data_IF_611692278538
#
_entry.id   IF_611692278538
#
_cell.length_a   1.000
_cell.length_b   1.000
_cell.length_c   1.000
_cell.angle_alpha   90.00
_cell.angle_beta   90.00
_cell.angle_gamma   90.00
#
_symmetry.space_group_name_H-M   'P 1'
#
loop_
_entity.id
_entity.type
_entity.pdbx_description
1 polymer ?
#
# COMPACT_ATOMS: atom_id res chain seq x y z
N UNK A 1 2.84 17.13 10.44
CA UNK A 1 3.20 17.86 8.81
C UNK A 1 3.83 16.91 7.99
N UNK A 2 3.16 16.87 6.79
CA UNK A 2 3.01 15.72 6.01
C UNK A 2 4.15 15.67 4.58
N UNK A 3 4.83 16.71 4.20
CA UNK A 3 6.02 17.16 3.37
C UNK A 3 7.36 17.05 3.76
N UNK A 4 7.03 17.77 5.29
CA UNK A 4 8.51 18.57 5.82
C UNK A 4 9.51 19.51 5.17
N UNK A 5 8.81 19.95 4.00
CA UNK A 5 9.14 20.61 3.15
C UNK A 5 8.78 22.24 3.45
N UNK A 6 9.64 23.50 3.30
CA UNK A 6 9.29 24.84 3.31
C UNK A 6 8.00 25.28 2.94
N UNK A 7 7.21 26.16 3.66
CA UNK A 7 6.43 26.95 2.74
C UNK A 7 6.49 27.68 1.25
N UNK A 8 7.56 28.36 1.60
CA UNK A 8 8.54 29.04 0.46
C UNK A 8 9.68 28.73 0.37
N UNK A 9 10.30 28.02 -0.88
CA UNK A 9 11.57 27.97 -0.84
C UNK A 9 12.27 28.31 -2.37
N UNK A 10 12.83 29.39 -1.93
CA UNK A 10 13.39 29.89 -3.20
C UNK A 10 14.69 28.98 -4.33
N UNK A 11 14.78 27.83 -4.19
CA UNK A 11 15.74 27.00 -4.71
C UNK A 11 15.00 25.84 -5.43
N UNK A 12 13.37 26.18 -5.43
CA UNK A 12 12.58 25.46 -6.75
C UNK A 12 12.24 25.79 -7.70
N UNK A 13 11.99 25.04 -8.82
CA UNK A 13 12.13 25.65 -9.95
C UNK A 13 11.19 26.46 -10.27
N UNK A 14 10.84 27.71 -11.17
CA UNK A 14 10.45 28.67 -11.39
C UNK A 14 9.09 28.22 -11.41
N UNK A 15 8.17 29.17 -10.67
CA UNK A 15 6.47 28.94 -10.69
C UNK A 15 6.11 27.79 -9.37
N UNK A 16 7.24 27.81 -8.89
CA UNK A 16 6.97 26.50 -7.64
C UNK A 16 7.48 27.04 -6.42
N UNK A 17 7.61 28.25 -5.83
CA UNK A 17 8.05 28.95 -4.76
C UNK A 17 7.45 28.55 -4.00
N UNK A 18 5.97 28.56 -4.19
CA UNK A 18 5.09 28.28 -3.11
C UNK A 18 4.54 26.62 -2.70
N UNK A 19 5.07 25.98 -1.69
CA UNK A 19 4.74 24.89 -1.26
C UNK A 19 3.49 24.10 -2.27
N UNK A 20 2.45 25.25 -1.56
CA UNK A 20 0.69 25.00 -2.52
C UNK A 20 0.79 24.83 -3.77
N UNK A 21 1.73 25.47 -4.39
CA UNK A 21 1.47 25.66 -5.93
C UNK A 21 2.48 24.41 -7.01
N UNK A 22 3.33 23.74 -5.98
CA UNK A 22 3.99 22.76 -6.35
C UNK A 22 3.01 21.37 -5.62
N UNK A 23 2.30 21.38 -4.47
CA UNK A 23 1.74 20.31 -4.02
C UNK A 23 0.46 20.19 -4.62
N UNK A 24 0.00 20.53 -4.75
CA UNK A 24 -1.43 20.64 -5.36
C UNK A 24 -1.90 19.55 -6.29
N UNK A 25 -0.82 19.59 -7.71
CA UNK A 25 -1.09 18.21 -8.47
C UNK A 25 -0.89 16.80 -7.92
N UNK A 26 -0.19 17.01 -6.33
CA UNK A 26 0.02 15.85 -5.67
C UNK A 26 -1.07 15.04 -4.88
N UNK A 27 -1.46 16.71 -4.14
CA UNK A 27 -3.20 16.74 -3.61
C UNK A 27 -3.92 15.68 -4.16
N UNK A 28 -4.34 16.16 -5.53
CA UNK A 28 -5.63 15.69 -6.22
C UNK A 28 -5.74 14.78 -6.99
N UNK A 29 -4.24 13.88 -6.56
CA UNK A 29 -4.33 12.44 -7.27
C UNK A 29 -3.44 11.53 -6.01
N UNK A 30 -4.62 10.61 -5.79
CA UNK A 30 -4.20 9.60 -4.84
C UNK A 30 -2.84 8.46 -5.37
N UNK A 31 -2.62 8.52 -6.03
CA UNK A 31 -1.39 7.56 -6.81
C UNK A 31 -0.08 8.58 -6.84
N UNK A 32 -0.38 10.01 -6.98
CA UNK A 32 1.05 10.55 -6.79
C UNK A 32 1.02 11.18 -5.36
N UNK A 33 -0.31 11.04 -4.40
CA UNK A 33 0.68 11.55 -2.95
C UNK A 33 1.39 11.27 -2.50
N UNK A 34 1.99 9.58 -2.64
CA UNK A 34 3.38 9.18 -2.30
C UNK A 34 4.29 10.15 -2.40
N UNK A 35 4.78 10.76 -3.51
CA UNK A 35 6.11 11.53 -4.08
C UNK A 35 5.13 13.12 -2.79
N UNK A 36 4.33 13.33 -2.31
CA UNK A 36 4.12 14.49 -1.18
C UNK A 36 4.78 14.32 0.05
N UNK A 37 4.68 12.73 0.41
CA UNK A 37 4.91 12.55 1.82
C UNK A 37 6.29 12.93 2.34
N UNK A 38 6.94 13.67 3.15
CA UNK A 38 8.12 13.42 3.81
C UNK A 38 9.15 12.01 3.86
N UNK A 39 10.27 12.07 3.32
CA UNK A 39 11.06 11.14 3.14
C UNK A 39 11.30 10.26 4.11
N UNK A 40 11.31 11.20 5.85
CA UNK A 40 12.02 10.86 7.00
C UNK A 40 10.61 9.80 7.31
N UNK A 41 9.20 9.49 6.83
CA UNK A 41 8.32 8.97 7.37
C UNK A 41 9.03 7.37 6.91
N UNK A 42 10.04 7.37 5.58
CA UNK A 42 10.25 5.97 5.14
C UNK A 42 8.89 4.84 4.36
N UNK A 43 7.98 5.21 4.31
CA UNK A 43 6.55 4.71 4.06
C UNK A 43 6.13 4.41 5.52
N UNK A 44 6.37 4.62 6.49
CA UNK A 44 5.72 4.40 7.58
C UNK A 44 4.27 4.77 8.05
N UNK A 45 3.51 4.85 7.05
CA UNK A 45 2.19 6.08 7.24
C UNK A 45 1.28 4.99 7.12
N UNK A 46 -0.23 5.06 7.19
CA UNK A 46 -1.24 4.57 6.82
C UNK A 46 -1.74 5.29 5.67
N UNK A 47 -1.72 4.79 4.37
CA UNK A 47 -1.97 5.18 3.18
C UNK A 47 -3.43 6.19 3.26
N UNK A 48 -4.24 5.38 3.77
CA UNK A 48 -5.84 6.06 4.14
C UNK A 48 -5.47 7.33 4.60
N UNK A 49 -5.09 6.77 6.12
CA UNK A 49 -5.12 8.77 6.66
C UNK A 49 -4.04 9.56 6.11
N UNK A 50 -3.25 9.40 4.94
CA UNK A 50 -2.17 9.91 4.35
C UNK A 50 -3.60 10.66 3.68
N UNK A 51 -4.27 9.75 2.44
CA UNK A 51 -5.61 10.50 1.97
C UNK A 51 -6.86 11.23 2.24
N UNK A 52 -6.48 10.98 3.43
CA UNK A 52 -7.89 11.84 4.17
C UNK A 52 -7.16 12.95 4.70
N UNK A 53 -5.95 12.79 4.93
CA UNK A 53 -5.05 14.21 5.18
C UNK A 53 -4.87 15.47 4.06
N UNK A 54 -4.40 14.58 3.28
CA UNK A 54 -4.73 15.41 2.00
C UNK A 54 -5.74 16.08 1.52
N UNK A 55 -6.96 15.65 1.30
CA UNK A 55 -8.21 15.86 0.84
C UNK A 55 -8.70 16.84 2.05
N UNK A 56 -8.58 16.61 3.33
CA UNK A 56 -8.54 18.04 4.14
C UNK A 56 -7.58 18.81 4.10
N UNK A 57 -6.59 19.14 3.63
CA UNK A 57 -5.21 19.60 3.16
C UNK A 57 -6.21 20.62 1.47
N UNK A 58 -6.64 19.81 0.70
CA UNK A 58 -6.99 20.64 0.08
C UNK A 58 -8.69 21.58 0.38
N UNK A 59 -8.78 21.20 1.31
CA UNK A 59 -10.23 22.22 1.56
C UNK A 59 -9.95 23.34 2.13
N UNK A 60 -8.72 23.10 3.14
CA UNK A 60 -8.39 24.58 4.02
C UNK A 60 -7.80 25.24 2.80
N UNK A 61 -7.25 24.41 1.49
CA UNK A 61 -6.52 25.43 0.37
C UNK A 61 -7.50 26.13 -0.49
N UNK A 62 -9.02 26.00 -0.48
CA UNK A 62 -9.65 26.63 -0.79
C UNK A 62 -9.44 27.87 -1.46
N UNK A 63 -9.88 28.09 -2.96
CA UNK A 63 -9.40 29.04 -3.91
C UNK A 63 -10.46 30.33 -2.90
N UNK A 64 -11.93 29.63 -2.97
CA UNK A 64 -13.05 30.36 -1.82
C UNK A 64 -12.98 30.56 -0.63
N UNK A 65 -12.83 31.46 0.34
CA UNK A 65 -12.48 31.30 2.01
C UNK A 65 -14.07 30.59 2.64
N UNK A 66 -15.68 30.57 1.61
CA UNK A 66 -16.58 29.97 1.93
C UNK A 66 -16.35 28.54 2.22
N UNK A 67 -16.15 27.87 1.07
CA UNK A 67 -15.40 26.49 1.14
C UNK A 67 -14.55 25.96 2.12
N UNK A 68 -14.11 26.84 2.68
CA UNK A 68 -12.91 26.32 4.03
C UNK A 68 -13.49 26.09 4.54
N UNK A 69 -13.31 24.07 5.45
CA UNK A 69 -13.70 24.37 6.75
C UNK A 69 -13.06 25.11 8.06
N UNK A 70 -13.76 25.28 9.00
CA UNK A 70 -13.93 25.78 10.13
C UNK A 70 -12.86 25.21 10.91
N UNK A 71 -12.35 25.76 12.18
CA UNK A 71 -10.96 25.40 12.82
C UNK A 71 -11.53 24.36 13.69
N UNK A 72 -13.16 23.73 13.77
CA UNK A 72 -13.63 22.96 14.38
C UNK A 72 -14.10 21.72 13.85
N UNK A 73 -14.08 21.84 12.32
CA UNK A 73 -14.28 20.71 11.57
C UNK A 73 -12.81 20.74 11.26
N UNK A 74 -12.16 21.16 11.20
CA UNK A 74 -10.58 20.82 11.21
C UNK A 74 -10.03 19.96 11.87
N UNK A 75 -9.87 19.91 13.50
CA UNK A 75 -9.96 19.52 14.34
C UNK A 75 -10.41 18.21 14.50
N UNK A 76 -11.83 17.82 14.60
CA UNK A 76 -12.84 16.60 14.19
C UNK A 76 -12.46 15.92 13.33
N UNK A 77 -12.07 16.22 11.96
CA UNK A 77 -11.41 15.78 10.88
C UNK A 77 -10.15 14.94 11.33
N UNK A 78 -8.94 15.52 11.90
CA UNK A 78 -8.00 15.58 12.44
C UNK A 78 -8.14 13.89 13.70
N UNK A 79 -8.39 14.07 14.37
CA UNK A 79 -8.83 13.43 15.53
C UNK A 79 -10.16 11.86 15.11
N UNK A 80 -10.61 11.83 13.61
CA UNK A 80 -11.23 10.63 13.08
C UNK A 80 -10.34 10.12 12.10
N UNK A 81 -9.34 11.16 12.16
CA UNK A 81 -7.82 10.36 11.09
C UNK A 81 -7.35 9.27 11.85
N UNK A 82 -6.68 9.70 13.49
CA UNK A 82 -5.95 9.55 14.18
C UNK A 82 -6.55 7.77 14.57
N UNK A 83 -8.03 8.61 14.88
CA UNK A 83 -8.61 7.37 15.09
C UNK A 83 -8.87 5.85 14.32
N UNK A 84 -8.61 5.87 12.95
CA UNK A 84 -8.40 5.38 12.03
C UNK A 84 -6.99 3.32 12.48
N UNK A 85 -6.64 4.11 12.89
CA UNK A 85 -5.62 2.99 13.21
C UNK A 85 -6.56 2.05 14.27
N UNK A 86 -7.59 1.51 14.95
CA UNK A 86 -7.86 0.76 15.74
C UNK A 86 -8.55 -0.40 14.81
N UNK A 87 -9.35 0.29 13.79
CA UNK A 87 -10.28 -0.90 12.78
C UNK A 87 -9.79 -2.19 12.64
N UNK A 88 -8.23 -1.50 12.06
CA UNK A 88 -7.75 -2.56 11.03
C UNK A 88 -7.10 -3.75 11.67
N UNK A 89 -6.83 -3.44 12.93
CA UNK A 89 -6.60 -4.70 14.08
C UNK A 89 -7.45 -5.38 14.22
N UNK A 90 -8.65 -5.29 14.68
CA UNK A 90 -9.83 -6.18 15.31
C UNK A 90 -10.36 -7.38 14.11
N UNK A 91 -10.25 -6.69 12.86
CA UNK A 91 -10.91 -7.63 11.67
C UNK A 91 -9.93 -8.84 11.27
N UNK A 92 -8.48 -8.56 11.82
CA UNK A 92 -7.36 -9.97 11.55
C UNK A 92 -7.79 -10.91 13.03
N UNK A 93 -8.17 -10.84 14.28
CA UNK A 93 -8.56 -11.45 15.11
C UNK A 93 -9.45 -12.33 15.38
N UNK A 94 -10.57 -12.61 14.71
CA UNK A 94 -11.76 -13.21 14.84
C UNK A 94 -11.73 -14.57 13.40
N UNK A 95 -10.18 -15.60 13.51
CA UNK A 95 -10.65 -16.66 13.08
C UNK A 95 -10.21 -18.07 13.84
N UNK A 96 -11.72 -18.07 14.16
CA UNK A 96 -12.17 -20.02 14.89
C UNK A 96 -10.99 -20.70 15.06
N UNK A 97 -10.50 -20.91 16.06
CA UNK A 97 -10.32 -22.58 16.48
C UNK A 97 -10.97 -23.40 16.05
N UNK A 98 -10.76 -24.21 14.50
CA UNK A 98 -11.76 -25.30 14.50
C UNK A 98 -11.02 -26.49 14.60
N UNK A 99 -10.97 -26.82 16.26
CA UNK A 99 -10.71 -28.12 16.71
C UNK A 99 -11.47 -29.36 15.80
N UNK A 100 -10.28 -30.24 15.34
CA UNK A 100 -10.82 -31.69 14.77
C UNK A 100 -10.14 -32.17 14.72
N UNK A 101 -9.95 -33.21 16.30
CA UNK A 101 -9.72 -34.79 16.33
C UNK A 101 -10.79 -35.42 16.78
N UNK A 102 -10.95 -36.33 16.17
CA UNK A 102 -11.83 -37.96 16.65
C UNK A 102 -12.00 -39.14 16.16
N UNK A 103 -11.28 -40.41 15.53
CA UNK A 103 -12.43 -41.00 15.09
C UNK A 103 -11.23 -42.09 13.98
N UNK A 104 -10.68 -42.91 14.07
CA UNK A 104 -10.24 -44.26 14.29
C UNK A 104 -10.71 -45.02 12.91
N UNK A 105 -9.59 -45.54 12.29
CA UNK A 105 -9.28 -47.04 11.89
C UNK A 105 -10.18 -48.19 10.53
N UNK A 106 -9.35 -48.47 9.26
CA UNK A 106 -9.41 -49.29 9.15
C UNK A 106 -8.35 -50.05 8.72
N UNK A 107 -8.14 -51.27 9.01
CA UNK A 107 -7.15 -51.84 8.13
C UNK A 107 -7.19 -52.78 6.87
N UNK A 108 -6.01 -53.21 5.94
CA UNK A 108 -6.36 -54.11 5.27
C UNK A 108 -4.97 -53.61 4.19
N UNK A 109 -3.91 -55.11 4.05
CA UNK A 109 -2.61 -55.10 3.60
C UNK A 109 -2.63 -55.70 2.20
N UNK A 110 -1.48 -55.05 1.34
CA UNK A 110 -0.95 -55.81 0.66
C UNK A 110 0.59 -54.96 0.03
N UNK A 111 1.68 -56.11 0.26
CA UNK A 111 2.40 -56.13 -0.07
C UNK A 111 3.66 -56.02 -1.72
N UNK A 112 5.03 -55.49 -0.98
CA UNK A 112 5.97 -54.96 -1.91
C UNK A 112 6.04 -56.02 -2.55
N UNK A 113 7.55 -56.09 -3.31
CA UNK A 113 8.63 -54.82 -4.36
C UNK A 113 9.04 -55.12 -5.50
N UNK A 114 10.03 -54.24 -6.22
CA UNK A 114 11.10 -54.84 -6.90
C UNK A 114 10.46 -54.56 -8.58
N UNK A 115 11.49 -54.43 -9.57
CA UNK A 115 13.18 -54.24 -9.83
C UNK A 115 13.39 -53.23 -11.37
N UNK A 116 14.47 -52.72 -11.15
CA UNK A 116 15.10 -52.10 -12.35
C UNK A 116 14.58 -52.45 -13.94
N UNK A 117 14.50 -51.61 -14.91
CA UNK A 117 15.67 -51.42 -15.97
C UNK A 117 15.78 -50.02 -16.73
N UNK A 118 16.79 -49.14 -16.77
CA UNK A 118 17.90 -49.36 -17.81
C UNK A 118 17.85 -48.99 -19.26
N UNK A 119 18.50 -48.30 -19.96
CA UNK A 119 18.82 -48.32 -21.35
C UNK A 119 17.60 -47.41 -22.14
N UNK A 120 18.69 -46.09 -22.96
CA UNK A 120 19.10 -45.22 -23.40
C UNK A 120 19.17 -44.20 -24.54
N UNK A 121 20.60 -44.12 -24.87
CA UNK A 121 20.75 -43.48 -26.15
C UNK A 121 20.02 -41.96 -26.79
N UNK A 122 20.29 -40.76 -27.12
CA UNK A 122 21.34 -40.79 -28.12
C UNK A 122 20.78 -39.48 -28.97
N UNK A 123 21.15 -37.92 -29.12
CA UNK A 123 21.70 -37.52 -30.21
C UNK A 123 20.76 -36.47 -31.22
N UNK A 124 21.08 -36.40 -31.67
CA UNK A 124 21.58 -34.85 -32.32
C UNK A 124 21.21 -34.02 -33.33
N UNK A 125 21.31 -32.48 -33.32
CA UNK A 125 21.22 -31.85 -34.69
C UNK A 125 20.04 -31.39 -35.07
N UNK A 126 19.95 -30.42 -35.78
CA UNK A 126 21.06 -29.59 -36.57
C UNK A 126 20.53 -27.52 -37.18
N UNK A 127 21.15 -27.05 -36.93
CA UNK A 127 21.26 -26.05 -36.97
C UNK A 127 21.35 -26.17 -39.04
N UNK A 128 20.60 -24.96 -39.43
CA UNK A 128 20.99 -24.64 -41.02
C UNK A 128 19.66 -23.46 -41.40
N UNK A 129 19.32 -22.10 -41.99
CA UNK A 129 20.02 -21.44 -42.97
C UNK A 129 19.42 -20.23 -43.30
N UNK A 130 20.55 -19.31 -43.69
CA UNK A 130 19.86 -17.82 -44.19
C UNK A 130 18.86 -18.00 -44.96
N UNK A 131 18.30 -16.49 -44.95
CA UNK A 131 18.71 -15.64 -46.08
C UNK A 131 18.27 -14.39 -46.04
#
# INVERSE_FOLDING_TARGET
MMSGQRALDPNRPNGQLSLVDWAKPYLADRRKLARLMDPRFEGQYNSKQALQAAQLTLNCLAGEPRSRPSMKEVVETLEQIESVKSRAREARGSGLSRDREHGRSTVHQRSSPRSEARHGSRANGHATKAR
#
